data_IF_375337789996
#
_entry.id   IF_375337789996
#
_cell.length_a   1.000
_cell.length_b   1.000
_cell.length_c   1.000
_cell.angle_alpha   90.00
_cell.angle_beta   90.00
_cell.angle_gamma   90.00
#
_symmetry.space_group_name_H-M   'P 1'
#
loop_
_entity.id
_entity.type
_entity.pdbx_description
1 polymer ?
#
# COMPACT_ATOMS: atom_id res chain seq x y z
N UNK A 1 26.44 17.26 -0.95
CA UNK A 1 25.47 16.65 -2.06
C UNK A 1 26.37 15.66 -1.97
N UNK A 2 25.27 14.26 -2.21
CA UNK A 2 25.28 13.29 -2.71
C UNK A 2 24.65 13.13 -3.94
N UNK A 3 24.99 13.79 -5.43
CA UNK A 3 24.71 13.45 -6.18
C UNK A 3 25.06 12.11 -7.26
N UNK A 4 24.50 10.90 -6.57
CA UNK A 4 24.39 9.76 -7.64
C UNK A 4 23.56 9.04 -7.60
N UNK A 5 23.02 9.12 -8.67
CA UNK A 5 21.96 8.00 -9.17
C UNK A 5 22.10 6.80 -8.08
N UNK A 6 22.11 6.18 -7.33
CA UNK A 6 22.22 5.20 -6.91
C UNK A 6 21.49 4.22 -7.62
N UNK A 7 21.57 3.17 -8.48
CA UNK A 7 21.24 2.12 -9.48
C UNK A 7 20.34 1.43 -8.73
N UNK A 8 18.88 1.09 -8.86
CA UNK A 8 18.20 0.17 -7.60
C UNK A 8 19.06 -1.09 -7.34
N UNK A 9 19.30 -1.24 -8.67
CA UNK A 9 20.49 -2.81 -8.51
C UNK A 9 21.60 -2.47 -7.15
N UNK A 10 22.47 -1.51 -6.82
CA UNK A 10 23.26 -1.16 -6.05
C UNK A 10 22.06 -1.16 -4.31
N UNK A 11 21.24 -0.59 -4.65
CA UNK A 11 20.76 -0.57 -3.46
C UNK A 11 20.18 -2.15 -2.84
N UNK A 12 19.25 -2.95 -3.36
CA UNK A 12 19.02 -3.74 -4.08
C UNK A 12 20.21 -4.61 -3.10
N UNK A 13 21.24 -4.57 -3.88
CA UNK A 13 22.81 -5.33 -3.50
C UNK A 13 23.41 -5.32 -1.94
N UNK A 14 23.09 -4.05 -1.53
CA UNK A 14 23.45 -4.00 -0.26
C UNK A 14 22.45 -4.07 0.73
N UNK A 15 21.47 -4.34 0.49
CA UNK A 15 20.07 -4.63 1.31
C UNK A 15 20.33 -6.07 1.65
N UNK A 16 20.67 -6.74 0.78
CA UNK A 16 21.03 -8.58 0.74
C UNK A 16 21.64 -8.69 1.29
N UNK A 17 22.77 -8.22 1.17
CA UNK A 17 24.08 -8.23 2.42
C UNK A 17 24.31 -7.54 3.48
N UNK A 18 23.98 -6.39 3.61
CA UNK A 18 24.22 -5.07 4.93
C UNK A 18 22.97 -5.58 5.73
N UNK A 19 21.86 -5.76 5.26
CA UNK A 19 20.28 -5.73 5.73
C UNK A 19 20.59 -6.26 7.32
N UNK A 20 20.70 -7.32 7.27
CA UNK A 20 20.78 -7.91 8.85
C UNK A 20 21.49 -7.09 9.68
N UNK A 21 22.57 -6.43 9.73
CA UNK A 21 23.51 -5.80 10.51
C UNK A 21 23.14 -3.98 10.36
N UNK A 22 21.96 -3.66 9.77
CA UNK A 22 20.91 -2.31 10.10
C UNK A 22 20.56 -2.42 11.37
N UNK A 23 20.68 -1.31 12.48
CA UNK A 23 19.74 -0.93 13.22
C UNK A 23 17.87 -0.58 12.78
N UNK A 24 17.91 -0.86 11.52
CA UNK A 24 16.44 -0.85 11.40
C UNK A 24 16.28 -1.11 9.79
N UNK A 25 15.86 -2.94 9.75
CA UNK A 25 15.67 -3.60 8.63
C UNK A 25 14.47 -3.25 7.99
N UNK A 26 13.66 -3.11 8.60
CA UNK A 26 11.97 -2.88 8.27
C UNK A 26 11.76 -1.58 7.50
N UNK A 27 12.23 -0.43 7.77
CA UNK A 27 12.54 1.19 7.53
C UNK A 27 13.16 1.36 5.75
N UNK A 28 14.49 0.33 5.91
CA UNK A 28 14.84 0.70 4.92
C UNK A 28 14.34 -0.40 3.96
N UNK A 29 13.72 -1.79 3.95
CA UNK A 29 12.86 -2.11 2.90
C UNK A 29 11.58 -2.23 2.18
N UNK A 30 11.13 -1.51 3.29
CA UNK A 30 9.94 -0.12 2.82
C UNK A 30 10.25 1.09 2.19
N UNK A 31 11.14 1.14 2.47
CA UNK A 31 11.69 2.71 1.66
C UNK A 31 11.97 2.22 0.53
N UNK A 32 12.94 1.33 0.10
CA UNK A 32 13.02 0.09 -0.81
C UNK A 32 11.85 0.04 -1.89
N UNK A 33 10.99 -1.01 -1.41
CA UNK A 33 9.62 -1.04 -1.74
C UNK A 33 9.11 0.27 -2.59
N UNK A 34 9.09 1.59 -1.89
CA UNK A 34 8.01 2.64 -2.18
C UNK A 34 8.94 3.00 -3.59
N UNK A 35 10.55 3.21 -3.24
CA UNK A 35 11.26 3.35 -4.98
C UNK A 35 11.05 2.41 -5.89
N UNK A 36 11.27 1.34 -5.55
CA UNK A 36 10.50 0.24 -6.71
C UNK A 36 9.20 0.17 -7.38
N UNK A 37 8.29 0.39 -6.43
CA UNK A 37 6.87 0.51 -6.80
C UNK A 37 6.70 1.70 -7.89
N UNK A 38 7.58 3.10 -7.35
CA UNK A 38 7.38 4.55 -8.62
C UNK A 38 8.61 4.43 -9.51
N UNK A 39 9.26 3.49 -9.72
CA UNK A 39 10.08 2.54 -10.70
C UNK A 39 9.16 1.85 -11.86
N UNK A 40 7.92 1.22 -11.36
CA UNK A 40 7.21 0.35 -12.53
C UNK A 40 7.42 -0.76 -11.72
N UNK A 41 8.46 -1.17 -10.82
CA UNK A 41 8.86 -2.76 -10.91
C UNK A 41 8.52 -3.44 -9.56
N UNK A 42 6.98 -3.99 -10.00
CA UNK A 42 6.13 -4.19 -9.47
C UNK A 42 6.68 -5.62 -8.53
N UNK A 43 7.30 -6.50 -8.81
CA UNK A 43 7.83 -7.60 -8.29
C UNK A 43 8.80 -7.50 -7.11
N UNK A 44 9.97 -6.21 -7.52
CA UNK A 44 10.85 -6.11 -6.56
C UNK A 44 10.28 -5.62 -5.37
N UNK A 45 9.39 -4.53 -5.83
CA UNK A 45 8.40 -3.93 -4.82
C UNK A 45 7.34 -4.33 -3.63
N UNK A 46 6.91 -5.48 -4.18
CA UNK A 46 6.34 -6.40 -3.45
C UNK A 46 7.28 -7.47 -2.24
N UNK A 47 8.48 -7.99 -3.16
CA UNK A 47 9.55 -8.62 -2.40
C UNK A 47 10.17 -8.03 -1.37
N UNK A 48 10.16 -6.78 -1.52
CA UNK A 48 11.11 -5.59 -0.21
C UNK A 48 9.55 -5.51 0.73
N UNK A 49 8.49 -5.14 0.37
CA UNK A 49 7.25 -5.37 1.27
C UNK A 49 7.61 -6.38 2.19
N UNK A 50 7.20 -7.95 1.52
CA UNK A 50 7.41 -8.91 2.16
C UNK A 50 8.68 -8.79 3.34
N UNK A 51 10.02 -8.60 2.63
CA UNK A 51 10.90 -8.82 3.84
C UNK A 51 10.79 -7.63 4.73
N UNK A 52 10.22 -6.35 4.71
CA UNK A 52 10.45 -5.60 5.70
C UNK A 52 8.87 -6.07 6.33
N UNK A 53 8.23 -6.58 6.39
CA UNK A 53 6.97 -7.12 7.15
C UNK A 53 7.93 -8.61 7.88
N UNK A 54 8.62 -9.06 7.84
CA UNK A 54 9.45 -10.07 8.07
C UNK A 54 10.37 -9.37 9.15
N UNK A 55 10.71 -8.50 9.13
CA UNK A 55 11.67 -7.14 9.71
C UNK A 55 11.16 -6.45 11.11
N UNK A 56 9.98 -6.84 10.79
CA UNK A 56 8.87 -5.43 11.51
C UNK A 56 8.54 -6.05 13.00
N UNK A 57 9.40 -5.25 14.17
CA UNK A 57 8.76 -5.94 15.14
C UNK A 57 7.56 -6.22 16.08
N UNK A 58 6.16 -5.15 15.14
CA UNK A 58 5.15 -5.40 15.83
C UNK A 58 3.76 -5.05 14.76
N UNK A 59 3.21 -5.59 14.33
CA UNK A 59 2.09 -5.85 13.12
C UNK A 59 0.83 -4.68 13.68
N UNK A 60 0.62 -4.10 14.72
CA UNK A 60 -0.30 -3.39 15.21
C UNK A 60 0.30 -1.85 14.89
N UNK A 61 1.47 -1.83 14.28
CA UNK A 61 1.82 -0.12 14.07
C UNK A 61 2.02 0.59 13.06
N UNK A 62 1.90 2.08 13.29
CA UNK A 62 2.15 2.77 11.73
C UNK A 62 2.80 2.42 10.85
N UNK A 63 4.16 1.56 10.98
CA UNK A 63 4.89 1.06 10.34
C UNK A 63 4.40 -0.19 9.21
N UNK A 64 3.83 -0.94 10.07
CA UNK A 64 2.84 -2.20 9.28
C UNK A 64 1.82 -2.03 8.90
N UNK A 65 1.09 -0.90 9.36
CA UNK A 65 0.25 -0.30 8.53
C UNK A 65 0.67 0.29 7.11
N UNK A 66 2.02 0.87 7.09
CA UNK A 66 2.62 1.48 5.83
C UNK A 66 3.18 0.13 4.95
N UNK A 67 3.75 -0.72 5.53
CA UNK A 67 4.04 -2.17 4.60
C UNK A 67 3.39 -2.80 4.30
N UNK A 68 2.12 -2.82 4.97
CA UNK A 68 0.38 -3.66 4.05
C UNK A 68 0.29 -2.80 3.26
N UNK A 69 0.23 -1.58 2.94
CA UNK A 69 0.06 -0.31 2.13
C UNK A 69 0.73 -0.80 0.84
N UNK A 70 2.28 -0.68 0.85
CA UNK A 70 3.07 -1.14 0.18
C UNK A 70 2.96 -2.61 -0.57
N UNK A 71 3.27 -3.63 -0.08
CA UNK A 71 3.02 -4.57 0.03
C UNK A 71 1.54 -5.03 -1.49
N UNK A 72 0.51 -4.20 -1.12
CA UNK A 72 -0.89 -4.53 -1.40
C UNK A 72 -0.81 -3.57 -2.54
N UNK A 73 -0.15 -2.34 -2.63
CA UNK A 73 0.03 -1.72 -3.96
C UNK A 73 1.10 -2.53 -4.81
N UNK A 74 1.95 -3.25 -4.42
CA UNK A 74 2.51 -3.89 -5.32
C UNK A 74 1.64 -5.18 -6.18
N UNK A 75 1.02 -5.72 -4.94
CA UNK A 75 0.49 -6.93 -5.89
C UNK A 75 -0.99 -6.31 -6.65
N UNK A 76 -1.52 -5.27 -6.73
CA UNK A 76 -2.68 -4.68 -7.63
C UNK A 76 -1.42 -4.34 -8.52
N UNK A 77 -0.31 -3.63 -8.66
CA UNK A 77 0.49 -3.51 -9.77
C UNK A 77 0.78 -4.79 -10.60
N UNK A 78 0.84 -6.27 -9.89
CA UNK A 78 1.04 -7.15 -10.78
C UNK A 78 -0.20 -7.97 -11.03
N UNK A 79 -1.62 -7.31 -10.77
CA UNK A 79 -2.55 -7.73 -11.16
C UNK A 79 -3.30 -9.01 -10.33
N UNK A 80 -2.33 -8.83 -8.98
CA UNK A 80 -2.85 -10.17 -8.24
C UNK A 80 -3.82 -9.31 -7.00
N UNK A 81 -5.33 -8.85 -7.80
CA UNK A 81 -6.33 -8.70 -7.11
C UNK A 81 -6.88 -8.84 -6.32
N UNK A 82 -7.18 -10.66 -5.82
CA UNK A 82 -8.19 -10.83 -4.67
C UNK A 82 -6.96 -10.62 -3.46
N UNK A 83 -5.46 -10.88 -3.82
CA UNK A 83 -4.22 -10.97 -2.43
C UNK A 83 -4.29 -9.61 -2.41
N UNK A 84 -4.11 -8.49 -3.13
CA UNK A 84 -4.38 -7.13 -2.50
C UNK A 84 -5.85 -6.78 -1.68
N UNK A 85 -6.98 -6.88 -2.38
CA UNK A 85 -7.71 -6.93 -1.32
C UNK A 85 -7.72 -7.70 0.08
N UNK A 86 -7.31 -8.91 0.14
CA UNK A 86 -7.07 -9.57 1.29
C UNK A 86 -6.57 -9.08 2.15
N UNK A 87 -5.08 -8.54 1.76
CA UNK A 87 -4.26 -7.68 2.33
C UNK A 87 -4.48 -6.33 3.06
N UNK A 88 -5.64 -5.60 2.08
CA UNK A 88 -5.99 -4.90 2.71
C UNK A 88 -7.16 -4.56 3.46
N UNK A 89 -7.81 -5.20 3.52
CA UNK A 89 -9.68 -5.32 4.07
C UNK A 89 -9.04 -5.13 5.97
N UNK A 90 -8.68 -5.68 6.42
CA UNK A 90 -8.06 -4.92 8.10
C UNK A 90 -7.54 -4.37 8.22
N UNK A 91 -6.80 -3.41 7.50
CA UNK A 91 -6.17 -2.42 7.65
C UNK A 91 -7.17 -1.28 7.11
N UNK A 92 -7.99 -1.27 6.01
CA UNK A 92 -9.11 -0.60 5.48
C UNK A 92 -10.45 -0.28 6.25
N UNK A 93 -10.90 -1.80 6.86
CA UNK A 93 -12.04 -1.24 7.67
C UNK A 93 -12.06 -1.48 9.09
N UNK A 94 -10.74 -1.37 9.84
CA UNK A 94 -10.20 -1.28 11.04
C UNK A 94 -10.98 0.06 11.51
N UNK A 95 -11.16 -0.17 12.95
CA UNK A 95 -12.13 1.19 13.33
C UNK A 95 -11.08 2.92 13.22
N UNK A 96 -11.67 3.99 13.07
CA UNK A 96 -11.15 4.89 12.56
C UNK A 96 -10.56 5.59 14.01
N UNK A 97 -9.27 5.95 13.28
CA UNK A 97 -8.16 6.92 14.47
C UNK A 97 -8.73 7.95 13.86
N UNK A 98 -8.76 9.12 14.43
CA UNK A 98 -9.15 10.53 13.65
C UNK A 98 -8.30 11.08 13.64
N UNK A 99 -7.03 10.83 14.18
CA UNK A 99 -6.16 12.28 13.83
C UNK A 99 -4.38 10.84 13.78
N UNK A 100 -3.49 11.66 12.57
CA UNK A 100 -2.23 11.57 12.59
C UNK A 100 -1.92 9.96 11.68
N UNK A 101 -0.81 9.53 11.75
CA UNK A 101 -0.47 9.47 10.22
C UNK A 101 -0.80 8.20 10.13
N UNK A 102 -1.65 6.72 11.23
CA UNK A 102 -2.26 5.83 11.00
C UNK A 102 -3.59 6.31 10.33
N UNK A 103 -4.34 7.11 10.78
CA UNK A 103 -5.26 7.45 10.26
C UNK A 103 -5.31 7.54 8.47
N UNK A 104 -4.17 8.61 8.04
CA UNK A 104 -3.37 8.77 6.91
C UNK A 104 -3.39 7.33 6.13
N UNK A 105 -2.94 6.63 6.35
CA UNK A 105 -2.88 5.01 6.37
C UNK A 105 -3.55 4.40 5.76
N UNK A 106 -4.71 4.27 6.91
CA UNK A 106 -6.04 3.58 6.70
C UNK A 106 -7.06 4.51 5.44
N UNK A 107 -6.66 5.86 5.81
CA UNK A 107 -7.83 6.28 4.83
C UNK A 107 -6.87 5.55 3.13
N UNK A 108 -5.67 6.13 2.89
CA UNK A 108 -5.21 5.39 1.59
C UNK A 108 -5.58 3.66 1.25
N UNK A 109 -5.52 3.10 2.09
CA UNK A 109 -5.61 1.85 2.11
C UNK A 109 -7.18 1.45 2.08
N UNK A 110 -8.39 2.47 2.47
CA UNK A 110 -9.19 2.60 2.09
C UNK A 110 -9.77 2.60 0.43
N UNK A 111 -9.31 3.65 0.24
CA UNK A 111 -8.68 4.06 -1.52
C UNK A 111 -8.33 3.37 -2.21
N UNK A 112 -7.30 2.42 -1.61
CA UNK A 112 -6.47 1.08 -2.46
C UNK A 112 -7.51 0.55 -2.50
N UNK A 113 -7.96 -0.14 -1.57
CA UNK A 113 -9.36 -0.90 -1.91
C UNK A 113 -10.37 -1.11 -2.62
N UNK A 114 -11.20 0.64 -2.76
CA UNK A 114 -11.92 0.95 -4.12
C UNK A 114 -11.24 0.58 -4.96
N UNK A 115 -9.76 0.80 -5.79
CA UNK A 115 -9.03 0.48 -6.83
C UNK A 115 -9.36 -0.93 -6.77
N UNK A 116 -8.60 -1.75 -6.11
CA UNK A 116 -8.81 -3.12 -6.04
C UNK A 116 -10.02 -3.58 -6.28
N UNK A 117 -10.77 -3.54 -5.68
CA UNK A 117 -12.47 -3.88 -6.54
C UNK A 117 -13.31 -3.03 -7.64
N UNK A 118 -12.90 -2.05 -7.68
CA UNK A 118 -12.99 -1.87 -9.51
C UNK A 118 -11.80 -2.04 -10.73
N UNK A 119 -10.84 -2.87 -10.26
CA UNK A 119 -9.87 -3.56 -10.67
C UNK A 119 -10.74 -5.05 -11.02
N UNK A 120 -10.85 -5.36 -10.15
CA UNK A 120 -11.97 -6.67 -10.33
C UNK A 120 -12.73 -6.55 -10.72
N UNK A 121 -13.95 -5.30 -10.43
CA UNK A 121 -15.42 -5.50 -11.53
C UNK A 121 -15.16 -5.45 -12.81
N UNK A 122 -13.82 -4.52 -13.35
CA UNK A 122 -13.66 -4.53 -14.85
C UNK A 122 -13.28 -6.32 -15.48
N UNK A 123 -12.88 -7.04 -14.66
CA UNK A 123 -12.74 -8.28 -15.32
C UNK A 123 -14.06 -9.26 -14.67
N UNK A 124 -14.41 -9.06 -13.69
CA UNK A 124 -15.39 -9.73 -13.38
C UNK A 124 -17.31 -9.31 -13.24
N UNK A 125 -17.39 -8.20 -13.38
CA UNK A 125 -18.40 -7.48 -13.21
C UNK A 125 -18.57 -7.28 -11.59
N UNK A 126 -18.24 -6.97 -10.71
CA UNK A 126 -18.16 -7.25 -9.44
C UNK A 126 -19.19 -5.76 -9.30
N UNK A 127 -20.22 -5.64 -8.29
CA UNK A 127 -21.33 -4.73 -7.78
C UNK A 127 -20.41 -4.34 -6.68
N UNK A 128 -19.55 -4.23 -5.77
CA UNK A 128 -19.01 -4.12 -4.37
C UNK A 128 -18.91 -2.52 -4.53
N UNK A 129 -18.29 -1.35 -5.76
CA UNK A 129 -17.71 -0.70 -5.89
C UNK A 129 -18.61 0.49 -5.35
N UNK A 130 -19.84 0.96 -5.90
CA UNK A 130 -20.36 1.97 -4.87
C UNK A 130 -20.95 1.47 -3.80
N UNK A 131 -20.91 0.66 -3.32
CA UNK A 131 -20.99 0.30 -1.56
C UNK A 131 -19.62 0.70 -0.47
N UNK A 132 -18.16 0.41 -1.35
CA UNK A 132 -17.41 1.00 -0.99
C UNK A 132 -17.22 2.36 -0.50
N UNK A 133 -17.58 3.12 -1.79
CA UNK A 133 -17.25 4.36 -2.03
C UNK A 133 -18.50 5.15 -1.14
N UNK A 134 -19.68 4.85 -1.44
CA UNK A 134 -20.54 5.30 -0.16
C UNK A 134 -19.80 5.24 1.57
N UNK A 135 -19.04 3.84 1.27
CA UNK A 135 -18.75 3.87 3.17
C UNK A 135 -17.40 4.44 2.88
N UNK A 136 -16.96 4.81 2.41
CA UNK A 136 -15.63 6.02 2.30
C UNK A 136 -15.74 7.58 2.67
N UNK A 137 -17.19 8.09 2.12
CA UNK A 137 -17.57 9.22 2.14
C UNK A 137 -18.59 9.44 3.58
N UNK A 138 -19.05 8.15 3.83
CA UNK A 138 -19.85 8.45 5.41
C UNK A 138 -18.37 8.47 5.99
N UNK A 139 -17.29 7.43 6.27
CA UNK A 139 -16.28 7.71 6.85
C UNK A 139 -15.47 8.53 7.06
N UNK A 140 -15.05 9.25 6.17
CA UNK A 140 -14.07 10.47 5.79
C UNK A 140 -14.83 11.47 5.19
N UNK A 141 -15.92 12.17 5.60
CA UNK A 141 -16.91 13.40 5.02
C UNK A 141 -16.10 14.35 4.61
N UNK A 142 -14.82 14.86 5.12
CA UNK A 142 -13.81 15.67 4.33
C UNK A 142 -12.79 15.85 3.54
N UNK A 143 -12.94 14.25 3.01
CA UNK A 143 -11.94 14.01 2.33
C UNK A 143 -11.81 14.59 0.94
N UNK A 144 -10.34 15.51 0.75
CA UNK A 144 -9.52 16.02 -0.39
C UNK A 144 -10.26 14.77 -1.29
N UNK A 145 -10.08 13.43 -1.23
CA UNK A 145 -10.34 12.49 -2.63
C UNK A 145 -11.97 12.34 -2.78
N UNK A 146 -12.99 12.72 -2.08
CA UNK A 146 -14.31 12.39 -2.32
C UNK A 146 -14.64 12.98 -3.80
N UNK A 147 -14.05 13.90 -4.58
CA UNK A 147 -14.20 14.42 -5.87
C UNK A 147 -13.62 13.86 -6.92
N UNK A 148 -12.38 12.73 -6.74
CA UNK A 148 -12.05 12.09 -7.38
C UNK A 148 -12.84 10.81 -7.24
N UNK A 149 -13.73 10.18 -6.29
CA UNK A 149 -14.06 9.07 -6.18
C UNK A 149 -15.31 9.41 -6.86
N UNK A 150 -16.11 10.36 -7.59
CA UNK A 150 -17.34 10.27 -8.26
C UNK A 150 -16.78 10.04 -9.92
N UNK A 151 -15.98 10.08 -10.75
CA UNK A 151 -15.87 9.45 -11.68
C UNK A 151 -16.17 7.83 -11.33
N UNK A 152 -15.79 7.29 -10.65
CA UNK A 152 -15.94 5.33 -10.46
C UNK A 152 -17.24 5.36 -9.94
N UNK A 153 -18.11 6.13 -9.67
CA UNK A 153 -19.10 6.31 -9.34
C UNK A 153 -20.05 5.75 -10.23
N UNK A 154 -20.06 6.84 -11.16
CA UNK A 154 -20.36 6.87 -13.03
C UNK A 154 -20.79 5.59 -13.50
N UNK A 155 -19.94 4.46 -13.27
CA UNK A 155 -19.83 3.62 -14.04
C UNK A 155 -20.17 1.84 -13.90
#
# INVERSE_FOLDING_TARGET
MLEQESNLVNIYTHLRKEGKKCKYPSAIYLAYANRAFLAGRMAESYWAACMAAHESKSKNTEEWAAIQLAQSRALLGMKRVEEAITSLKPLATANVIEEGKLAELQQKSHLLLIRAYYTRANYQKDRNVKFLIARFKARYPNSKYSSFLQEWESQ
#
